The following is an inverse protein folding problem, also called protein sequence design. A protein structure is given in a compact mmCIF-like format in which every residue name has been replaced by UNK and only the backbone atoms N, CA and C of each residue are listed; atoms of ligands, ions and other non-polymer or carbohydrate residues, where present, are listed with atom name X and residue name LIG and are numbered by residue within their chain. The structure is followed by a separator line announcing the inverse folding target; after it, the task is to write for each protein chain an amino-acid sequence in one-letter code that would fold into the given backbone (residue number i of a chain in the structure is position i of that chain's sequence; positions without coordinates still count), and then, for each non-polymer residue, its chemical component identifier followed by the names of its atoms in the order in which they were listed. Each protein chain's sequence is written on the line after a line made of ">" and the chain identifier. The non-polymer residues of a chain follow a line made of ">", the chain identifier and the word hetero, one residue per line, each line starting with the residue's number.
data_IF_024528194779
#
_entry.id   IF_024528194779
#
_cell.length_a   1.000
_cell.length_b   1.000
_cell.length_c   1.000
_cell.angle_alpha   90.00
_cell.angle_beta   90.00
_cell.angle_gamma   90.00
#
_symmetry.space_group_name_H-M   'P 1'
#
loop_
_entity.id
_entity.type
_entity.pdbx_description
1 polymer ?
#
# COMPACT_ATOMS: atom_id res chain seq x y z
N UNK A 1 -6.81 -11.02 40.94
CA UNK A 1 -7.64 -9.79 40.23
C UNK A 1 -6.39 -8.60 40.76
N UNK A 2 -6.26 -8.41 39.47
CA UNK A 2 -5.43 -6.91 38.66
C UNK A 2 -6.42 -5.75 39.54
N UNK A 3 -5.45 -4.90 40.44
CA UNK A 3 -6.19 -3.75 41.09
C UNK A 3 -6.63 -2.85 39.64
N UNK A 4 -7.81 -3.06 39.75
CA UNK A 4 -8.63 -1.89 38.53
C UNK A 4 -8.52 -0.08 39.37
N UNK A 5 -7.77 0.28 38.41
CA UNK A 5 -6.93 1.87 38.73
C UNK A 5 -7.62 2.68 38.19
N UNK A 6 -8.49 3.49 38.79
CA UNK A 6 -9.68 4.21 38.50
C UNK A 6 -8.82 5.31 37.70
N UNK A 7 -9.47 5.31 36.66
CA UNK A 7 -8.77 6.09 35.18
C UNK A 7 -9.73 8.03 35.53
N UNK A 8 -8.81 8.66 35.86
CA UNK A 8 -8.92 10.00 36.22
C UNK A 8 -9.07 10.97 35.15
N UNK A 9 -9.00 10.18 33.55
CA UNK A 9 -9.48 10.69 32.30
C UNK A 9 -9.20 10.13 31.59
N UNK A 10 -10.42 10.62 30.68
CA UNK A 10 -10.30 9.02 29.10
C UNK A 10 -10.78 10.60 28.15
N UNK A 11 -10.28 10.45 27.18
CA UNK A 11 -10.84 11.07 25.96
C UNK A 11 -10.47 10.26 24.86
N UNK A 12 -11.48 10.51 23.83
CA UNK A 12 -11.55 9.75 22.46
C UNK A 12 -11.84 10.56 21.39
N UNK A 13 -10.73 10.30 20.43
CA UNK A 13 -10.74 11.73 19.33
C UNK A 13 -11.34 10.75 18.23
N UNK A 14 -11.68 10.97 17.33
CA UNK A 14 -12.35 10.37 16.10
C UNK A 14 -11.76 10.53 14.71
N UNK A 15 -11.28 9.42 13.72
CA UNK A 15 -10.34 10.21 13.13
C UNK A 15 -11.24 10.49 11.16
N UNK A 16 -11.75 11.22 11.82
CA UNK A 16 -12.90 11.61 10.42
C UNK A 16 -12.12 11.52 9.22
N UNK A 17 -11.26 12.25 9.21
CA UNK A 17 -10.75 12.21 7.62
C UNK A 17 -10.11 10.57 7.12
N UNK A 18 -9.86 9.46 7.95
CA UNK A 18 -9.78 8.29 7.68
C UNK A 18 -11.17 7.56 7.85
N UNK A 19 -11.88 8.21 8.23
CA UNK A 19 -13.33 7.25 8.52
C UNK A 19 -14.09 8.01 7.38
N UNK A 20 -13.80 8.82 6.70
CA UNK A 20 -14.44 9.89 5.62
C UNK A 20 -13.99 9.19 4.76
N UNK A 21 -12.46 9.17 4.10
CA UNK A 21 -11.81 8.57 2.95
C UNK A 21 -12.02 6.87 2.81
N UNK A 22 -12.34 6.22 4.11
CA UNK A 22 -12.52 4.86 3.79
C UNK A 22 -13.87 4.42 3.51
N UNK A 23 -14.98 5.48 3.96
CA UNK A 23 -16.08 5.55 3.21
C UNK A 23 -16.49 5.51 2.03
N UNK A 24 -15.65 6.94 1.41
CA UNK A 24 -15.60 6.92 0.51
C UNK A 24 -15.22 6.07 -0.75
N UNK A 25 -13.85 5.71 -0.63
CA UNK A 25 -12.88 5.01 -1.54
C UNK A 25 -13.71 3.81 -1.34
N UNK A 26 -14.60 3.24 -0.77
CA UNK A 26 -15.05 1.76 -0.02
C UNK A 26 -15.52 1.68 -1.77
N UNK A 27 -16.49 2.32 -2.14
CA UNK A 27 -17.91 2.16 -3.48
C UNK A 27 -16.67 1.91 -4.27
N UNK A 28 -15.92 3.00 -4.18
CA UNK A 28 -14.66 3.19 -5.47
C UNK A 28 -13.78 2.27 -6.27
N UNK A 29 -13.70 1.82 -4.35
CA UNK A 29 -13.07 0.31 -4.47
C UNK A 29 -13.47 -0.80 -5.28
N UNK A 30 -15.17 -0.94 -4.78
CA UNK A 30 -16.00 -1.63 -5.21
C UNK A 30 -16.15 -1.30 -6.60
N UNK A 31 -16.55 -0.70 -7.00
CA UNK A 31 -16.92 -0.57 -8.18
C UNK A 31 -15.38 -0.50 -9.41
N UNK A 32 -14.52 -0.35 -9.26
CA UNK A 32 -13.28 -0.81 -10.02
C UNK A 32 -12.57 -1.88 -10.24
N UNK A 33 -12.82 -2.69 -8.92
CA UNK A 33 -12.81 -3.97 -8.69
C UNK A 33 -13.69 -4.93 -9.04
N UNK A 34 -15.03 -4.43 -9.90
CA UNK A 34 -16.15 -4.97 -9.97
C UNK A 34 -16.11 -5.89 -11.25
N UNK A 35 -15.23 -5.92 -11.98
CA UNK A 35 -14.17 -6.77 -12.77
C UNK A 35 -13.69 -7.94 -12.48
N UNK A 36 -12.94 -7.64 -11.36
CA UNK A 36 -11.97 -8.80 -10.49
C UNK A 36 -12.71 -9.86 -10.25
N UNK A 37 -11.75 -10.72 -9.92
CA UNK A 37 -12.05 -12.09 -9.46
C UNK A 37 -12.68 -12.09 -8.07
N UNK A 38 -14.14 -12.81 -7.40
CA UNK A 38 -14.78 -12.42 -6.14
C UNK A 38 -13.48 -11.98 -5.22
N UNK A 39 -12.32 -13.18 -4.76
CA UNK A 39 -11.55 -12.93 -3.64
C UNK A 39 -10.41 -11.68 -3.60
N UNK A 40 -10.31 -11.35 -4.78
CA UNK A 40 -9.48 -10.00 -4.55
C UNK A 40 -10.34 -8.54 -3.94
N UNK A 41 -12.04 -8.88 -4.42
CA UNK A 41 -12.66 -8.14 -4.19
C UNK A 41 -13.07 -7.72 -2.41
N UNK A 42 -13.04 -9.86 -2.04
CA UNK A 42 -13.11 -9.89 -0.44
C UNK A 42 -11.99 -9.18 0.12
N UNK A 43 -10.60 -9.85 -0.06
CA UNK A 43 -9.31 -9.18 -0.11
C UNK A 43 -9.29 -7.60 0.69
N UNK A 44 -9.53 -7.07 -0.49
CA UNK A 44 -9.27 -5.24 -0.70
C UNK A 44 -10.42 -4.82 0.36
N UNK A 45 -11.51 -5.37 0.64
CA UNK A 45 -12.74 -5.03 1.31
C UNK A 45 -12.31 -5.39 2.86
N UNK A 46 -12.09 -6.22 3.02
CA UNK A 46 -10.74 -6.52 4.78
C UNK A 46 -9.92 -5.74 4.95
N UNK A 47 -9.25 -5.55 3.60
CA UNK A 47 -7.73 -4.83 4.28
C UNK A 47 -8.60 -2.93 4.55
N UNK A 48 -9.68 -2.50 3.60
CA UNK A 48 -10.04 -1.19 4.15
C UNK A 48 -10.75 -1.34 5.42
N UNK A 49 -11.95 -2.51 5.84
CA UNK A 49 -12.58 -2.34 7.24
C UNK A 49 -11.15 -2.52 8.29
N UNK A 50 -10.14 -3.59 7.95
CA UNK A 50 -8.99 -3.14 9.08
C UNK A 50 -8.16 -2.01 9.06
N UNK A 51 -8.45 -1.13 8.08
CA UNK A 51 -7.35 0.13 8.28
C UNK A 51 -8.46 1.04 9.30
N UNK A 52 -9.89 1.25 8.82
CA UNK A 52 -10.67 1.42 9.77
C UNK A 52 -10.64 1.38 10.94
N UNK A 53 -11.19 -0.19 11.36
CA UNK A 53 -10.76 -0.71 12.80
C UNK A 53 -8.98 -0.31 13.69
N UNK A 54 -8.18 -0.22 13.14
CA UNK A 54 -6.91 0.32 13.56
C UNK A 54 -6.99 2.04 13.90
N UNK A 55 -7.25 2.46 12.61
CA UNK A 55 -7.03 3.87 12.78
C UNK A 55 -7.86 4.82 13.10
N UNK A 56 -9.63 4.12 12.67
CA UNK A 56 -10.64 5.19 13.28
C UNK A 56 -10.83 6.20 14.59
N UNK A 57 -10.02 5.89 15.68
CA UNK A 57 -9.94 6.47 16.63
C UNK A 57 -8.80 6.44 17.97
N UNK A 58 -8.65 7.41 17.86
CA UNK A 58 -7.66 7.68 19.05
C UNK A 58 -8.11 7.62 20.72
N UNK A 59 -7.53 6.64 21.75
CA UNK A 59 -7.84 7.31 23.07
C UNK A 59 -7.04 7.03 24.14
N UNK A 60 -6.99 7.92 24.55
CA UNK A 60 -6.25 8.37 25.53
C UNK A 60 -6.73 8.31 27.17
N UNK A 61 -6.29 7.13 27.60
CA UNK A 61 -6.52 7.58 29.16
C UNK A 61 -5.07 7.59 30.52
N UNK A 62 -5.57 8.21 31.23
CA UNK A 62 -5.19 8.46 32.32
C UNK A 62 -5.22 8.12 33.65
N UNK A 63 -4.47 7.19 33.97
CA UNK A 63 -4.28 6.34 35.63
C UNK A 63 -3.58 7.40 36.98
N UNK A 64 -3.70 7.12 37.81
CA UNK A 64 -2.15 7.64 38.61
C UNK A 64 -1.07 6.68 38.57
N UNK A 65 -0.41 6.23 37.70
CA UNK A 65 0.48 5.33 37.12
C UNK A 65 1.06 5.68 36.20
N UNK A 66 -0.36 5.92 34.64
CA UNK A 66 0.28 5.28 33.47
C UNK A 66 -0.45 6.47 33.00
N UNK A 67 0.13 6.50 31.57
CA UNK A 67 -0.59 7.31 30.58
C UNK A 67 -0.49 6.08 29.34
N UNK A 68 -1.96 6.08 29.34
CA UNK A 68 -2.65 4.86 28.10
C UNK A 68 -2.80 5.15 27.15
N UNK A 69 -2.25 4.79 25.80
CA UNK A 69 -2.93 5.55 23.95
C UNK A 69 -3.17 4.52 23.26
N UNK A 70 -4.05 4.44 22.96
CA UNK A 70 -4.77 3.51 21.82
C UNK A 70 -5.50 3.65 20.99
N UNK A 71 -5.42 3.11 20.06
CA UNK A 71 -5.39 3.36 18.13
C UNK A 71 -6.82 2.44 18.17
N UNK A 72 -7.74 2.44 17.77
CA UNK A 72 -8.83 2.34 17.22
C UNK A 72 -9.20 0.86 17.90
N UNK A 73 -9.46 -0.11 17.83
CA UNK A 73 -9.72 -1.44 18.78
C UNK A 73 -8.65 -1.49 19.60
N UNK A 74 -7.66 -1.32 19.79
CA UNK A 74 -6.67 -1.15 20.92
C UNK A 74 -5.65 -2.06 20.95
N UNK A 75 -5.79 -2.43 19.39
CA UNK A 75 -4.41 -3.62 18.80
C UNK A 75 -3.12 -2.86 18.80
N UNK A 76 -2.93 -2.13 18.42
CA UNK A 76 -2.18 -0.18 18.67
C UNK A 76 -2.28 0.02 19.80
N UNK A 77 -1.33 -0.54 21.08
CA UNK A 77 -1.17 0.30 22.02
C UNK A 77 -0.25 0.23 22.61
N UNK A 78 -0.22 1.91 23.55
CA UNK A 78 1.09 2.54 24.52
C UNK A 78 1.36 2.63 25.88
N UNK A 79 1.69 1.98 26.82
CA UNK A 79 1.92 2.15 28.38
C UNK A 79 2.84 3.15 28.18
N UNK A 80 2.97 4.50 29.36
CA UNK A 80 3.76 5.50 29.54
C UNK A 80 3.72 5.83 31.08
N UNK A 81 4.49 5.01 31.77
CA UNK A 81 4.22 5.11 32.98
C UNK A 81 4.54 6.76 33.62
N UNK A 82 4.03 7.62 34.28
CA UNK A 82 3.98 8.60 34.66
C UNK A 82 5.10 9.11 35.17
N UNK A 83 5.71 8.35 35.93
CA UNK A 83 6.97 8.68 36.81
C UNK A 83 8.42 8.87 35.53
N UNK A 84 7.79 8.51 34.34
CA UNK A 84 8.79 8.73 33.51
C UNK A 84 8.74 10.11 32.27
N UNK A 85 7.62 10.83 33.21
CA UNK A 85 6.92 12.18 32.12
C UNK A 85 7.99 12.94 33.04
N UNK A 86 8.81 13.66 31.98
CA UNK A 86 10.01 14.86 32.85
C UNK A 86 8.95 16.35 32.45
N UNK A 87 8.29 16.72 31.07
CA UNK A 87 7.75 17.59 31.08
C UNK A 87 6.59 17.42 29.63
N UNK A 88 5.32 18.11 29.44
CA UNK A 88 4.10 18.08 28.37
C UNK A 88 3.99 19.64 27.92
N UNK A 89 4.30 19.60 26.57
CA UNK A 89 3.18 20.97 26.41
C UNK A 89 2.28 20.88 24.71
N UNK A 90 1.60 21.35 24.97
CA UNK A 90 0.44 21.57 23.39
C UNK A 90 1.64 21.67 22.46
N UNK A 91 1.61 21.69 21.42
CA UNK A 91 1.75 21.65 19.85
C UNK A 91 1.18 21.14 18.45
N UNK A 92 1.55 22.13 17.30
CA UNK A 92 1.05 22.16 16.74
C UNK A 92 2.12 21.27 15.44
N UNK A 93 1.49 19.68 14.96
CA UNK A 93 1.83 19.01 14.14
C UNK A 93 1.62 20.33 12.80
N UNK A 94 2.88 19.47 12.27
CA UNK A 94 2.93 19.88 10.40
C UNK A 94 1.95 19.04 9.77
N UNK A 95 0.97 19.32 8.88
CA UNK A 95 0.68 18.79 7.86
C UNK A 95 0.96 17.54 7.52
N UNK A 96 2.26 17.63 6.82
CA UNK A 96 2.92 16.24 6.10
C UNK A 96 3.64 15.30 6.82
N UNK A 97 3.36 15.33 8.40
CA UNK A 97 3.27 14.55 9.47
C UNK A 97 2.25 12.67 9.51
N UNK A 98 1.11 13.97 9.19
CA UNK A 98 0.27 13.05 8.68
C UNK A 98 -0.89 11.93 9.66
N UNK A 99 -1.39 11.22 9.71
CA UNK A 99 -2.24 10.24 10.36
C UNK A 99 -1.65 8.86 10.74
N UNK A 100 -1.93 8.44 11.58
CA UNK A 100 -1.89 6.94 12.42
C UNK A 100 -0.62 7.15 13.08
N UNK A 101 -0.13 5.89 13.23
CA UNK A 101 1.40 6.18 13.64
C UNK A 101 2.41 6.41 12.94
N UNK A 102 3.23 7.37 12.76
CA UNK A 102 4.37 7.82 12.96
C UNK A 102 5.60 8.50 13.41
N UNK A 103 5.89 8.48 12.34
CA UNK A 103 7.68 8.61 13.23
C UNK A 103 8.01 10.35 12.61
N UNK A 104 8.19 11.25 13.77
CA UNK A 104 8.43 12.22 13.35
C UNK A 104 9.81 12.77 14.16
N UNK A 105 10.81 13.66 13.61
CA UNK A 105 12.00 14.21 14.29
C UNK A 105 11.98 14.06 15.51
N UNK A 106 10.62 14.92 15.80
CA UNK A 106 10.88 14.79 17.83
C UNK A 106 9.73 13.44 18.29
N UNK A 107 9.92 12.28 17.61
CA UNK A 107 9.62 10.99 18.51
C UNK A 107 8.56 10.46 17.86
N UNK A 108 8.05 9.59 18.12
CA UNK A 108 6.53 9.07 17.46
C UNK A 108 5.64 9.51 17.73
N UNK A 109 4.96 10.19 16.65
CA UNK A 109 3.51 10.48 16.70
C UNK A 109 2.47 9.75 16.33
N UNK A 110 1.54 9.70 17.33
CA UNK A 110 0.01 9.12 17.49
C UNK A 110 -0.77 10.18 17.03
N UNK A 111 -1.52 10.16 16.30
CA UNK A 111 -2.62 10.64 15.72
C UNK A 111 -3.48 10.36 14.64
N UNK A 112 -4.71 10.70 15.13
CA UNK A 112 -5.76 10.19 13.74
C UNK A 112 -6.82 11.42 13.11
N UNK A 113 -6.41 12.30 13.64
CA UNK A 113 -6.91 13.44 13.17
C UNK A 113 -6.57 15.23 13.65
N UNK A 114 -6.75 15.98 12.59
CA UNK A 114 -6.28 17.05 13.30
C UNK A 114 -4.94 17.60 13.26
N UNK A 115 -4.17 18.91 13.36
CA UNK A 115 -2.72 18.72 14.05
C UNK A 115 -2.66 19.32 14.95
N UNK A 116 -3.31 19.44 16.35
CA UNK A 116 -3.07 19.71 17.50
C UNK A 116 -3.20 18.39 18.42
N UNK A 117 -1.61 18.76 18.98
CA UNK A 117 -1.28 17.80 19.93
C UNK A 117 -0.95 17.77 21.39
N UNK A 118 -0.32 17.24 22.09
CA UNK A 118 0.59 17.04 23.08
C UNK A 118 1.76 16.62 23.25
N UNK A 119 2.47 17.10 23.21
CA UNK A 119 4.18 16.47 23.51
C UNK A 119 4.79 16.17 24.67
N UNK A 120 5.22 15.15 25.06
CA UNK A 120 5.47 14.45 26.18
C UNK A 120 6.77 14.57 26.06
N UNK A 121 7.70 14.62 27.09
CA UNK A 121 9.39 14.30 27.12
C UNK A 121 9.17 13.60 28.49
N UNK A 122 10.13 12.07 28.04
CA UNK A 122 10.46 11.81 29.13
C UNK A 122 12.12 11.73 29.79
N UNK A 123 12.35 11.13 30.51
CA UNK A 123 13.23 11.37 31.70
C UNK A 123 14.78 11.09 30.73
N UNK A 124 14.55 10.23 29.97
CA UNK A 124 15.40 9.67 28.81
C UNK A 124 15.66 10.25 28.04
N UNK A 125 15.12 11.59 27.33
CA UNK A 125 15.21 12.86 26.39
C UNK A 125 14.30 12.44 25.30
N UNK A 126 13.79 10.86 25.32
CA UNK A 126 12.60 10.68 24.51
C UNK A 126 11.52 11.23 24.08
N UNK A 127 10.93 11.45 23.27
CA UNK A 127 9.71 12.11 22.88
C UNK A 127 8.38 11.03 22.36
N UNK A 128 7.19 11.50 22.64
CA UNK A 128 6.23 11.22 21.86
C UNK A 128 5.27 12.20 21.83
N UNK A 129 4.45 12.71 20.86
CA UNK A 129 3.33 13.21 20.42
C UNK A 129 2.31 12.30 20.32
N UNK A 130 0.98 13.46 20.62
CA UNK A 130 -0.57 12.66 20.90
C UNK A 130 -1.15 13.67 20.22
N UNK A 131 -1.87 13.18 19.30
CA UNK A 131 -2.73 14.16 18.63
C UNK A 131 -3.83 14.14 19.61
N UNK A 132 -4.61 15.45 19.59
CA UNK A 132 -5.89 15.51 20.11
C UNK A 132 -6.68 16.74 19.93
N UNK A 133 -7.79 16.92 19.49
CA UNK A 133 -8.56 17.90 19.69
C UNK A 133 -8.76 18.84 21.22
N UNK A 134 -8.31 18.90 22.23
CA UNK A 134 -8.39 18.89 23.66
C UNK A 134 -7.07 18.93 24.39
N UNK A 135 -6.19 19.62 23.53
CA UNK A 135 -4.78 19.56 24.42
C UNK A 135 -4.57 20.12 25.65
N UNK A 136 -5.49 21.44 25.67
CA UNK A 136 -5.47 22.03 26.33
C UNK A 136 -6.22 20.79 28.62
N UNK A 137 -7.08 20.04 27.81
CA UNK A 137 -7.62 19.19 28.99
C UNK A 137 -6.86 18.05 29.26
N UNK A 138 -5.63 17.46 28.20
CA UNK A 138 -5.12 16.42 28.52
C UNK A 138 -3.80 17.35 29.10
N UNK A 139 -3.40 18.35 28.99
CA UNK A 139 -2.27 19.13 29.49
C UNK A 139 -2.23 19.29 31.21
N UNK A 140 -3.97 19.89 31.46
CA UNK A 140 -4.35 19.85 32.56
C UNK A 140 -4.27 18.09 33.42
N UNK A 141 -5.00 17.51 32.94
CA UNK A 141 -4.53 15.98 33.22
C UNK A 141 -3.57 15.25 33.47
N UNK A 142 -2.66 16.00 32.81
CA UNK A 142 -1.16 15.31 33.28
C UNK A 142 -0.66 16.17 34.21
N UNK A 143 -0.55 17.49 34.16
CA UNK A 143 -0.73 18.49 35.49
C UNK A 143 -1.29 17.58 36.84
N UNK A 144 -2.31 17.52 36.92
CA UNK A 144 -2.73 16.78 37.68
C UNK A 144 -2.68 15.01 38.36
N UNK A 145 -1.84 14.52 37.23
CA UNK A 145 -1.38 13.18 37.41
C UNK A 145 -0.39 12.95 37.98
N UNK A 146 0.82 14.16 37.57
CA UNK A 146 2.19 13.79 37.52
C UNK A 146 2.93 15.22 38.78
N UNK A 147 2.07 15.91 38.94
CA UNK A 147 2.15 16.98 39.85
C UNK A 147 3.28 17.63 39.35
N UNK A 148 2.78 18.11 38.10
CA UNK A 148 3.94 18.60 37.70
C UNK A 148 3.47 19.75 36.45
N UNK A 149 4.05 21.37 36.29
CA UNK A 149 3.20 22.21 35.54
C UNK A 149 3.73 21.82 34.04
N UNK A 150 2.24 22.04 33.23
CA UNK A 150 2.87 21.49 31.77
C UNK A 150 3.36 22.87 31.47
N UNK A 151 4.80 22.87 29.94
CA UNK A 151 5.07 23.73 29.94
C UNK A 151 4.21 24.72 28.27
N UNK A 152 4.50 25.70 28.38
CA UNK A 152 4.03 26.72 27.28
C UNK A 152 4.13 26.42 26.21
N UNK A 153 5.56 25.95 25.45
CA UNK A 153 5.88 25.51 24.72
C UNK A 153 7.13 23.99 24.25
N UNK A 154 7.01 23.69 23.10
CA UNK A 154 8.15 22.61 23.01
C UNK A 154 9.26 22.98 23.05
N UNK A 155 9.54 24.26 22.61
CA UNK A 155 11.02 24.50 22.06
C UNK A 155 12.30 24.42 23.26
N UNK A 156 11.51 24.85 24.49
CA UNK A 156 12.17 24.26 25.87
C UNK A 156 12.99 22.83 26.18
N UNK A 157 12.22 22.43 24.92
CA UNK A 157 12.59 20.71 25.18
C UNK A 157 13.60 20.64 24.43
N UNK A 158 14.83 19.77 25.02
CA UNK A 158 16.36 19.51 24.61
C UNK A 158 15.64 18.47 23.23
N UNK A 159 16.52 18.93 22.20
CA UNK A 159 16.50 18.29 20.86
C UNK A 159 17.44 16.99 21.03
N UNK A 160 17.04 15.59 20.81
CA UNK A 160 18.04 14.68 20.60
C UNK A 160 18.19 14.18 19.33
N UNK A 161 19.77 14.59 18.62
CA UNK A 161 19.87 14.45 17.78
C UNK A 161 20.02 13.18 16.86
N UNK A 162 20.36 12.27 17.68
CA UNK A 162 20.55 10.43 17.28
C UNK A 162 19.22 10.10 16.90
N UNK A 163 17.91 10.74 17.51
CA UNK A 163 16.77 10.25 17.02
C UNK A 163 16.28 11.05 16.47
N UNK A 164 16.77 12.22 15.64
CA UNK A 164 16.52 13.11 14.16
C UNK A 164 17.28 12.44 13.66
N UNK A 165 18.45 12.16 13.70
CA UNK A 165 19.23 10.95 12.47
C UNK A 165 18.88 9.52 12.12
N UNK A 166 18.01 9.19 13.22
CA UNK A 166 17.44 7.69 12.95
C UNK A 166 16.26 7.87 12.25
N UNK A 167 15.90 8.81 12.69
CA UNK A 167 14.11 9.20 11.78
C UNK A 167 14.59 9.50 10.54
N UNK A 168 15.58 10.25 10.19
CA UNK A 168 16.12 10.33 8.67
C UNK A 168 16.37 9.26 7.49
N UNK A 169 17.56 8.60 8.86
CA UNK A 169 17.83 7.40 8.07
C UNK A 169 16.98 6.10 7.59
N UNK A 170 15.67 6.08 8.44
CA UNK A 170 14.56 5.07 8.33
C UNK A 170 13.72 5.65 7.62
N UNK A 171 13.47 7.14 6.94
CA UNK A 171 12.55 7.34 5.80
C UNK A 171 13.47 7.29 4.65
N UNK A 172 14.40 7.49 4.52
CA UNK A 172 16.10 7.60 3.45
C UNK A 172 15.62 6.10 3.11
N UNK A 173 15.99 4.80 4.08
CA UNK A 173 15.89 3.48 3.55
C UNK A 173 14.80 2.93 2.99
N UNK A 174 13.32 3.78 3.15
CA UNK A 174 12.01 3.61 2.84
C UNK A 174 12.19 3.94 1.61
N UNK A 175 12.58 5.29 0.98
CA UNK A 175 12.45 6.10 -0.07
C UNK A 175 13.46 5.11 -1.12
N UNK A 176 14.82 4.77 -0.41
CA UNK A 176 15.49 3.71 -1.42
C UNK A 176 14.54 2.13 -1.68
N UNK A 177 13.91 1.83 -0.63
CA UNK A 177 13.34 0.46 -1.14
C UNK A 177 12.73 0.47 -1.69
N UNK A 178 11.62 2.15 -1.96
CA UNK A 178 10.47 2.09 -2.72
C UNK A 178 11.38 2.06 -4.07
N UNK A 179 11.95 3.33 -4.13
CA UNK A 179 12.55 3.42 -5.39
C UNK A 179 13.37 1.98 -6.19
N UNK A 180 13.92 0.93 -5.49
CA UNK A 180 14.65 0.19 -6.04
C UNK A 180 13.64 -0.94 -6.14
N UNK A 181 12.23 -0.82 -5.50
CA UNK A 181 11.35 -2.00 -5.83
C UNK A 181 10.36 -1.20 -6.75
N UNK A 182 10.39 -0.25 -7.81
CA UNK A 182 10.19 0.92 -9.02
C UNK A 182 11.36 0.10 -9.81
N UNK A 183 12.41 0.05 -9.40
CA UNK A 183 13.57 -0.12 -10.50
C UNK A 183 13.22 -1.51 -11.07
N UNK A 184 13.12 -2.36 -9.87
CA UNK A 184 13.03 -3.77 -10.04
C UNK A 184 12.01 -4.15 -11.10
N UNK A 185 10.49 -3.13 -10.61
CA UNK A 185 9.73 -3.69 -11.59
C UNK A 185 9.67 -3.35 -12.96
N UNK A 186 10.46 -2.16 -13.04
CA UNK A 186 10.45 -1.78 -14.58
C UNK A 186 11.38 -3.09 -14.97
N UNK A 187 12.67 -3.83 -14.72
CA UNK A 187 13.25 -4.12 -15.27
C UNK A 187 12.45 -5.34 -15.27
N UNK A 188 11.65 -6.22 -14.53
CA UNK A 188 11.14 -7.45 -14.55
C UNK A 188 10.21 -7.36 -15.50
N UNK A 189 9.37 -6.02 -16.03
CA UNK A 189 8.30 -5.93 -17.43
C UNK A 189 9.06 -6.00 -18.22
N UNK A 190 10.15 -5.30 -18.48
CA UNK A 190 11.04 -4.95 -19.61
C UNK A 190 11.86 -6.17 -20.20
N UNK A 191 12.08 -7.34 -19.82
CA UNK A 191 12.41 -8.48 -20.08
C UNK A 191 11.46 -9.38 -21.15
N UNK A 192 12.30 -9.77 -21.93
CA UNK A 192 11.35 -10.57 -23.09
C UNK A 192 10.57 -11.85 -22.57
N UNK A 193 8.93 -12.07 -22.70
CA UNK A 193 8.49 -13.25 -22.65
C UNK A 193 9.05 -14.19 -22.34
N UNK A 194 9.03 -15.36 -20.95
CA UNK A 194 9.41 -16.49 -21.44
C UNK A 194 8.00 -17.34 -21.88
N UNK A 195 8.29 -18.34 -22.80
CA UNK A 195 7.10 -19.32 -23.67
C UNK A 195 7.89 -20.52 -23.20
N UNK A 196 6.81 -21.73 -22.89
CA UNK A 196 7.35 -22.67 -22.89
C UNK A 196 5.63 -23.49 -22.91
N UNK A 197 6.20 -24.05 -24.19
CA UNK A 197 5.12 -25.46 -24.78
C UNK A 197 5.13 -26.96 -23.99
N UNK A 198 4.64 -27.00 -22.91
CA UNK A 198 4.49 -28.66 -22.62
C UNK A 198 3.64 -29.68 -23.49
N UNK A 199 3.43 -30.74 -23.10
CA UNK A 199 2.81 -31.60 -24.18
C UNK A 199 0.94 -31.46 -23.99
N UNK A 200 0.89 -30.32 -23.10
CA UNK A 200 -0.84 -30.04 -23.02
C UNK A 200 -1.11 -29.12 -23.28
N UNK A 201 -0.45 -27.80 -23.25
CA UNK A 201 -0.07 -26.86 -22.57
C UNK A 201 0.64 -25.19 -23.12
N UNK A 202 0.34 -24.67 -23.62
CA UNK A 202 0.97 -23.04 -23.84
C UNK A 202 1.29 -21.97 -22.94
N UNK A 203 2.17 -21.76 -21.89
CA UNK A 203 2.38 -20.95 -21.36
C UNK A 203 3.05 -19.50 -22.08
N UNK A 204 2.75 -18.78 -21.31
CA UNK A 204 3.67 -17.30 -21.81
C UNK A 204 3.53 -16.70 -20.30
N UNK A 205 4.40 -15.83 -19.56
CA UNK A 205 4.56 -15.37 -18.64
C UNK A 205 5.99 -14.57 -18.59
N UNK A 206 5.67 -12.95 -18.04
CA UNK A 206 6.28 -11.84 -17.74
C UNK A 206 6.00 -11.72 -16.22
N UNK A 207 7.14 -11.36 -15.30
CA UNK A 207 6.98 -10.57 -13.69
C UNK A 207 5.41 -11.36 -13.34
N UNK A 208 4.61 -10.57 -13.08
CA UNK A 208 3.12 -10.98 -12.34
C UNK A 208 2.08 -11.14 -13.68
N UNK A 209 2.71 -11.38 -14.92
CA UNK A 209 1.79 -11.26 -16.19
C UNK A 209 1.77 -13.02 -16.28
N UNK A 210 0.59 -13.72 -16.60
CA UNK A 210 0.94 -14.65 -17.35
C UNK A 210 -0.36 -15.33 -18.02
N UNK A 211 -0.09 -16.30 -18.78
CA UNK A 211 -1.28 -16.60 -19.69
C UNK A 211 -0.60 -18.01 -20.07
N UNK A 212 -2.26 -19.06 -19.78
CA UNK A 212 -1.95 -20.56 -19.71
C UNK A 212 -3.39 -20.78 -20.62
N UNK A 213 -2.97 -21.35 -21.65
CA UNK A 213 -3.62 -22.06 -22.95
C UNK A 213 -3.40 -23.67 -23.02
N UNK A 214 -4.65 -24.08 -22.30
CA UNK A 214 -4.61 -26.06 -22.88
C UNK A 214 -4.29 -25.67 -24.67
N UNK A 215 -3.69 -26.62 -25.14
CA UNK A 215 -3.36 -27.17 -26.47
C UNK A 215 -4.91 -27.77 -27.07
N UNK A 216 -5.49 -28.42 -26.41
CA UNK A 216 -6.53 -28.71 -26.99
C UNK A 216 -7.65 -27.53 -27.12
N UNK A 217 -7.37 -26.59 -26.38
CA UNK A 217 -9.03 -25.36 -26.43
C UNK A 217 -8.28 -24.10 -28.03
N UNK A 218 -7.13 -24.50 -28.13
CA UNK A 218 -6.55 -23.60 -29.22
C UNK A 218 -7.06 -23.61 -30.54
N UNK A 219 -7.97 -23.11 -31.00
CA UNK A 219 -8.56 -23.10 -32.03
C UNK A 219 -7.90 -21.91 -33.36
N UNK A 220 -7.67 -21.46 -32.85
CA UNK A 220 -6.13 -20.96 -34.47
C UNK A 220 -5.11 -20.34 -33.83
N UNK A 221 -3.60 -20.72 -34.46
CA UNK A 221 -2.75 -20.11 -34.73
C UNK A 221 -2.26 -19.59 -35.56
N UNK A 222 -1.87 -18.10 -35.68
CA UNK A 222 -1.44 -17.19 -36.91
C UNK A 222 -0.66 -16.20 -36.82
N UNK A 223 0.21 -16.01 -37.52
CA UNK A 223 1.20 -14.69 -37.86
C UNK A 223 0.78 -13.39 -38.35
N UNK A 224 0.55 -12.45 -37.56
CA UNK A 224 0.07 -11.04 -38.06
C UNK A 224 1.15 -10.00 -37.97
N UNK A 225 1.31 -9.12 -38.99
CA UNK A 225 1.95 -8.14 -38.97
C UNK A 225 1.33 -6.76 -38.28
N UNK A 226 0.06 -6.54 -38.02
CA UNK A 226 -0.70 -5.65 -37.63
C UNK A 226 -1.64 -6.15 -36.66
N UNK A 227 -1.80 -5.58 -35.21
CA UNK A 227 -2.75 -5.72 -34.01
C UNK A 227 -3.92 -4.79 -34.45
N UNK A 228 -4.97 -5.37 -34.44
CA UNK A 228 -6.49 -4.24 -34.50
C UNK A 228 -6.02 -2.85 -32.95
N UNK A 229 -6.92 -1.98 -32.93
CA UNK A 229 -6.60 -0.71 -32.12
C UNK A 229 -6.72 -1.35 -31.09
N UNK A 230 -5.67 -0.93 -29.89
CA UNK A 230 -6.41 -1.23 -28.63
C UNK A 230 -7.23 -0.30 -28.24
N UNK A 231 -8.55 -0.72 -27.82
CA UNK A 231 -9.38 0.19 -26.77
C UNK A 231 -9.14 0.39 -25.66
N UNK A 232 -8.91 -0.36 -24.53
CA UNK A 232 -8.39 -0.50 -23.20
C UNK A 232 -7.45 -0.87 -22.56
N UNK A 233 -6.98 -1.12 -21.64
CA UNK A 233 -5.90 -1.36 -20.57
C UNK A 233 -6.63 -1.91 -19.75
N UNK A 234 -7.37 -3.53 -19.39
CA UNK A 234 -7.68 -3.89 -17.94
C UNK A 234 -6.72 -3.70 -16.89
N UNK A 235 -6.09 -4.74 -16.79
CA UNK A 235 -4.61 -5.05 -16.04
C UNK A 235 -3.55 -5.36 -16.52
N UNK A 236 -2.44 -4.76 -16.64
CA UNK A 236 -1.09 -4.79 -17.23
C UNK A 236 -0.29 -3.57 -17.10
N UNK A 237 0.70 -3.85 -17.80
CA UNK A 237 2.13 -2.68 -18.16
C UNK A 237 2.00 -2.21 -19.33
N UNK A 238 2.71 -1.01 -19.59
CA UNK A 238 2.51 -0.42 -20.61
C UNK A 238 3.38 0.61 -20.75
N UNK A 239 4.60 0.46 -21.03
CA UNK A 239 5.65 1.40 -21.51
C UNK A 239 6.21 1.70 -22.44
N UNK A 240 6.74 2.68 -23.55
CA UNK A 240 7.20 2.44 -24.62
C UNK A 240 6.42 1.87 -25.16
N UNK A 241 7.00 0.78 -25.82
CA UNK A 241 6.62 -0.13 -27.47
C UNK A 241 6.25 -1.77 -26.57
N UNK A 242 6.66 -1.87 -24.81
CA UNK A 242 6.27 -3.34 -24.41
C UNK A 242 4.68 -2.96 -24.06
N UNK A 243 4.61 -4.31 -24.25
CA UNK A 243 2.93 -4.15 -23.86
C UNK A 243 2.75 -5.65 -23.05
N UNK A 244 2.47 -6.01 -21.69
CA UNK A 244 2.33 -7.39 -21.23
C UNK A 244 0.53 -7.05 -20.34
N UNK A 245 0.16 -8.13 -20.38
CA UNK A 245 -1.38 -8.55 -19.51
C UNK A 245 -2.59 -8.64 -20.19
N UNK A 246 -3.74 -7.55 -19.68
CA UNK A 246 -4.76 -7.84 -20.17
C UNK A 246 -5.51 -6.32 -20.95
N UNK A 247 -5.91 -6.71 -22.49
CA UNK A 247 -5.93 -5.84 -22.63
C UNK A 247 -7.41 -5.96 -23.79
N UNK A 248 -8.22 -4.67 -24.06
CA UNK A 248 -9.06 -5.09 -25.32
C UNK A 248 -8.75 -4.25 -26.41
N UNK A 249 -8.85 -5.10 -27.82
CA UNK A 249 -8.81 -5.27 -29.01
C UNK A 249 -10.12 -4.50 -29.85
N UNK A 250 -9.96 -3.64 -31.15
CA UNK A 250 -11.41 -3.23 -30.84
C UNK A 250 -11.49 -4.63 -32.27
N UNK A 251 -12.96 -5.03 -32.47
CA UNK A 251 -13.32 -6.28 -32.88
C UNK A 251 -12.71 -7.63 -32.29
N UNK A 252 -11.81 -7.75 -31.31
CA UNK A 252 -11.32 -8.97 -30.89
C UNK A 252 -11.29 -9.25 -29.60
N UNK A 253 -12.03 -8.13 -28.59
CA UNK A 253 -12.43 -8.41 -27.36
C UNK A 253 -11.31 -8.37 -26.94
N UNK A 254 -11.66 -8.73 -25.34
CA UNK A 254 -10.65 -9.12 -23.94
C UNK A 254 -9.38 -10.39 -24.78
N UNK A 255 -8.20 -9.83 -24.13
CA UNK A 255 -7.58 -11.18 -24.68
C UNK A 255 -5.82 -10.47 -23.26
N UNK A 256 -5.06 -11.24 -24.04
CA UNK A 256 -3.61 -11.05 -23.30
C UNK A 256 -2.40 -10.77 -24.36
N UNK A 257 -1.81 -9.60 -24.15
CA UNK A 257 -0.88 -8.99 -24.92
C UNK A 257 0.45 -9.50 -23.76
N UNK A 258 1.50 -10.23 -25.08
CA UNK A 258 2.74 -10.25 -24.24
C UNK A 258 3.54 -9.91 -25.29
N UNK A 259 3.64 -8.30 -25.55
CA UNK A 259 4.62 -7.85 -27.08
C UNK A 259 5.72 -6.44 -26.93
N UNK A 260 6.37 -6.50 -28.11
CA UNK A 260 7.25 -5.47 -28.56
C UNK A 260 6.30 -4.76 -29.53
N UNK A 261 5.71 -3.69 -29.44
CA UNK A 261 4.87 -3.10 -30.70
C UNK A 261 5.74 -3.03 -31.90
N UNK A 262 7.20 -2.21 -31.62
CA UNK A 262 7.73 -1.97 -32.94
C UNK A 262 8.71 -3.48 -33.41
N UNK A 263 7.91 -4.64 -33.23
CA UNK A 263 8.62 -6.09 -33.62
C UNK A 263 7.75 -6.65 -34.26
N UNK A 264 7.36 -6.43 -35.44
CA UNK A 264 6.54 -7.48 -35.96
C UNK A 264 7.23 -8.89 -36.53
N UNK A 265 6.63 -10.21 -36.56
CA UNK A 265 5.13 -10.66 -36.83
C UNK A 265 5.04 -10.63 -35.12
N UNK A 266 3.78 -10.54 -34.90
CA UNK A 266 3.06 -11.12 -33.72
C UNK A 266 2.26 -12.62 -34.00
N UNK A 267 2.60 -13.39 -33.04
CA UNK A 267 1.65 -14.70 -32.89
C UNK A 267 0.74 -14.59 -32.07
N UNK A 268 -0.74 -14.96 -32.51
CA UNK A 268 -1.45 -14.68 -32.12
C UNK A 268 -2.52 -16.21 -32.22
N UNK A 269 -2.64 -16.60 -30.83
CA UNK A 269 -3.51 -18.05 -30.40
C UNK A 269 -4.59 -17.48 -29.85
N UNK A 270 -5.57 -18.10 -30.54
CA UNK A 270 -7.09 -17.84 -29.97
C UNK A 270 -7.77 -18.71 -29.33
N UNK A 271 -8.45 -18.82 -28.67
CA UNK A 271 -9.20 -19.79 -27.47
C UNK A 271 -10.89 -19.50 -26.98
N UNK A 272 -11.40 -19.74 -27.50
CA UNK A 272 -12.83 -19.49 -27.09
C UNK A 272 -12.96 -17.29 -27.63
N UNK A 273 -13.58 -17.59 -26.75
CA UNK A 273 -13.79 -15.93 -26.64
C UNK A 273 -12.39 -15.16 -26.47
N UNK A 274 -11.47 -16.04 -25.89
CA UNK A 274 -10.37 -14.71 -25.85
C UNK A 274 -9.10 -15.06 -26.71
N UNK A 275 -7.63 -13.54 -26.37
CA UNK A 275 -6.71 -14.29 -27.50
C UNK A 275 -5.71 -13.81 -26.54
N UNK A 276 -3.78 -14.78 -26.87
CA UNK A 276 -3.29 -14.23 -26.31
C UNK A 276 -2.16 -13.69 -27.60
N UNK A 277 -1.31 -12.96 -27.65
CA UNK A 277 -0.19 -12.64 -28.95
C UNK A 277 0.84 -12.28 -27.88
N UNK A 278 1.56 -12.84 -28.62
CA UNK A 278 3.31 -12.80 -28.27
C UNK A 278 4.36 -12.38 -29.33
N UNK A 279 5.13 -11.52 -29.31
CA UNK A 279 6.02 -11.38 -29.89
C UNK A 279 7.37 -10.97 -29.41
N UNK A 280 8.55 -11.54 -29.51
CA UNK A 280 9.93 -11.15 -29.15
C UNK A 280 10.64 -9.88 -30.17
N UNK A 281 12.04 -9.52 -29.82
CA UNK A 281 12.34 -8.09 -30.25
C UNK A 281 12.91 -8.76 -31.97
N UNK A 282 13.49 -10.47 -31.57
CA UNK A 282 13.76 -11.03 -33.10
C UNK A 282 12.36 -11.70 -33.41
N UNK A 283 12.33 -11.45 -34.79
CA UNK A 283 11.04 -11.85 -35.87
C UNK A 283 11.41 -12.97 -35.92
N UNK A 284 12.76 -13.44 -36.26
CA UNK A 284 12.93 -14.85 -36.34
C UNK A 284 12.68 -15.68 -35.13
N UNK A 285 12.59 -15.15 -34.33
CA UNK A 285 12.02 -16.42 -32.64
C UNK A 285 10.77 -15.74 -32.92
N UNK A 286 10.20 -15.16 -33.13
CA UNK A 286 8.75 -15.20 -32.89
C UNK A 286 8.10 -15.87 -34.30
N UNK A 287 8.40 -16.56 -35.01
CA UNK A 287 8.20 -17.08 -36.41
C UNK A 287 8.57 -18.85 -36.22
N UNK A 288 9.97 -19.25 -35.09
CA UNK A 288 10.66 -20.70 -34.68
C UNK A 288 8.96 -20.68 -33.96
N UNK A 289 8.78 -19.94 -33.07
CA UNK A 289 7.85 -20.21 -31.94
C UNK A 289 6.22 -20.61 -33.04
N UNK A 290 5.64 -20.13 -33.92
CA UNK A 290 4.64 -20.33 -34.35
C UNK A 290 4.88 -21.67 -34.94
N UNK A 291 5.91 -22.00 -36.05
CA UNK A 291 6.05 -23.31 -36.49
C UNK A 291 6.01 -24.22 -35.09
N UNK A 292 6.57 -24.06 -34.24
CA UNK A 292 6.85 -25.12 -32.96
C UNK A 292 5.36 -25.27 -32.49
N UNK A 293 4.38 -24.33 -32.35
CA UNK A 293 3.30 -23.95 -31.69
C UNK A 293 1.93 -25.05 -32.74
N UNK A 294 2.11 -24.76 -33.96
CA UNK A 294 1.43 -24.97 -35.22
C UNK A 294 1.26 -26.63 -35.09
N UNK A 295 2.89 -26.91 -35.46
CA UNK A 295 3.52 -28.66 -35.07
C UNK A 295 2.38 -29.56 -33.89
N UNK A 296 2.59 -28.78 -32.54
CA UNK A 296 1.72 -29.15 -31.81
C UNK A 296 0.22 -29.46 -31.74
N UNK A 297 -0.39 -28.38 -32.17
CA UNK A 297 -1.45 -27.97 -32.42
C UNK A 297 -2.38 -28.76 -33.32
N UNK A 298 -1.99 -29.04 -34.41
CA UNK A 298 -2.16 -29.94 -35.72
C UNK A 298 -2.33 -31.63 -35.52
N UNK A 299 -1.54 -31.64 -34.13
CA UNK A 299 -1.40 -33.64 -33.75
C UNK A 299 -3.05 -34.14 -32.94
#
# INVERSE_FOLDING_TARGET
>A
MAPTHAVTYRHTQFGWFTLGTTLLLFPVAAAALWSSDPVTLVFASIAIVLLALLFGWLTVDIDNRRLLIKMGIGLIRRAIPLKNVRAFAPVTNRWYYGWGVRLTPYGMLYNVSGLRAVEVLFENGRRVRIGTDEPDALVRALSAATNKPGVHSPDQFPTDPRWRNRARFMVGSLVLIVVAWIGWSFYAYSQPPSVDISSFRFNVGTGLHGAEVALADIESVALVDELPRIVRRTNGFSSGAVLRGNFTLDQWGGGKLFINRNSPPYLVVRAGDTFVVVNFQDAARTRELYERLTARVTR
#
